data_IF_289819551543
#
_entry.id   IF_289819551543
#
_cell.length_a   1.000
_cell.length_b   1.000
_cell.length_c   1.000
_cell.angle_alpha   90.00
_cell.angle_beta   90.00
_cell.angle_gamma   90.00
#
_symmetry.space_group_name_H-M   'P 1'
#
loop_
_entity.id
_entity.type
_entity.pdbx_description
1 polymer ?
#
# COMPACT_ATOMS: atom_id res chain seq x y z
N UNK A 1 14.36 22.49 -6.49
CA UNK A 1 13.07 22.75 -5.78
C UNK A 1 12.40 21.23 -4.89
N UNK A 2 12.29 20.98 -4.06
CA UNK A 2 11.52 20.11 -3.27
C UNK A 2 10.52 19.64 -3.82
N UNK A 3 9.40 18.82 -4.04
CA UNK A 3 8.11 18.78 -4.58
C UNK A 3 7.12 19.29 -3.69
N UNK A 4 7.56 19.51 -2.55
CA UNK A 4 6.01 19.98 -1.80
C UNK A 4 5.99 21.67 -1.53
N UNK A 5 7.64 22.41 -1.40
CA UNK A 5 8.03 23.60 -2.11
C UNK A 5 6.79 24.31 -2.76
N UNK A 6 7.48 23.74 -4.10
CA UNK A 6 6.45 23.69 -5.37
C UNK A 6 4.76 23.69 -5.47
N UNK A 7 4.25 22.74 -4.69
CA UNK A 7 2.64 22.76 -4.13
C UNK A 7 2.66 23.98 -3.44
N UNK A 8 2.64 24.23 -2.62
CA UNK A 8 2.45 25.26 -1.58
C UNK A 8 2.99 26.51 -2.06
N UNK A 9 4.04 26.90 -3.18
CA UNK A 9 3.85 27.85 -4.08
C UNK A 9 2.97 28.20 -4.92
N UNK A 10 2.36 27.25 -5.75
CA UNK A 10 1.25 27.08 -6.91
C UNK A 10 -0.07 27.37 -5.78
N UNK A 11 -0.02 26.91 -4.46
CA UNK A 11 -1.15 27.06 -4.14
C UNK A 11 -1.35 29.00 -3.72
N UNK A 12 -0.44 29.23 -2.82
CA UNK A 12 -0.50 30.82 -2.29
C UNK A 12 -0.67 31.77 -3.52
N UNK A 13 0.18 31.94 -4.82
CA UNK A 13 -0.14 31.83 -5.96
C UNK A 13 -1.83 32.02 -6.67
N UNK A 14 -1.98 31.00 -6.68
CA UNK A 14 -3.81 30.61 -6.74
C UNK A 14 -4.93 31.31 -6.06
N UNK A 15 -4.54 31.21 -4.64
CA UNK A 15 -5.56 32.19 -3.39
C UNK A 15 -4.97 33.32 -3.82
N UNK A 16 -3.96 33.87 -4.16
CA UNK A 16 -3.88 35.39 -4.46
C UNK A 16 -4.49 35.69 -5.92
N UNK A 17 -5.09 34.96 -6.79
CA UNK A 17 -5.31 35.31 -7.77
C UNK A 17 -4.58 35.74 -9.07
N UNK A 18 -3.14 35.11 -8.76
CA UNK A 18 -2.58 34.99 -9.71
C UNK A 18 -3.17 34.31 -11.37
N UNK A 19 -2.84 34.91 -12.29
CA UNK A 19 -3.08 33.66 -13.47
C UNK A 19 -1.96 32.81 -13.80
N UNK A 20 -2.21 31.62 -14.43
CA UNK A 20 -1.28 30.61 -14.74
C UNK A 20 -0.01 30.91 -15.42
N UNK A 21 -0.13 31.81 -16.36
CA UNK A 21 1.34 32.33 -17.37
C UNK A 21 2.26 33.50 -16.29
N UNK A 22 1.36 34.11 -15.46
CA UNK A 22 1.79 35.01 -14.24
C UNK A 22 3.11 33.94 -13.38
N UNK A 23 1.84 32.98 -12.79
CA UNK A 23 2.75 31.87 -11.93
C UNK A 23 3.76 30.97 -12.78
N UNK A 24 4.01 30.90 -14.31
CA UNK A 24 4.89 29.98 -14.85
C UNK A 24 5.77 31.04 -15.11
N UNK A 25 5.34 32.10 -15.27
CA UNK A 25 7.02 33.03 -15.62
C UNK A 25 7.72 33.69 -14.43
N UNK A 26 6.95 33.44 -12.98
CA UNK A 26 7.90 33.73 -11.88
C UNK A 26 8.66 32.41 -11.74
N UNK A 27 8.22 31.53 -11.46
CA UNK A 27 8.49 30.13 -11.46
C UNK A 27 10.22 29.86 -12.37
N UNK A 28 10.09 30.64 -13.01
CA UNK A 28 11.20 30.78 -14.10
C UNK A 28 11.45 29.61 -15.20
N UNK A 29 10.39 29.34 -15.74
CA UNK A 29 10.74 27.79 -16.27
C UNK A 29 10.86 26.68 -15.62
N UNK A 30 11.45 26.58 -14.49
CA UNK A 30 11.71 25.39 -13.32
C UNK A 30 10.57 24.68 -13.37
N UNK A 31 9.27 24.41 -14.01
CA UNK A 31 8.06 23.56 -14.26
C UNK A 31 6.99 24.05 -15.92
N UNK A 32 6.74 23.07 -16.41
CA UNK A 32 5.73 23.10 -17.51
C UNK A 32 4.37 23.65 -17.25
N UNK A 33 4.44 24.31 -18.23
CA UNK A 33 3.47 25.51 -18.04
C UNK A 33 1.52 24.51 -17.78
N UNK A 34 1.75 23.27 -18.57
CA UNK A 34 0.53 22.51 -18.56
C UNK A 34 0.86 21.57 -17.04
N UNK A 35 1.77 21.66 -16.39
CA UNK A 35 1.39 21.20 -15.13
C UNK A 35 1.11 22.44 -13.89
N UNK A 36 1.30 23.55 -13.98
CA UNK A 36 0.58 24.43 -13.30
C UNK A 36 -0.53 24.38 -13.70
N UNK A 37 -1.06 24.74 -14.81
CA UNK A 37 -2.54 24.55 -15.45
C UNK A 37 -3.58 23.32 -14.77
N UNK A 38 -2.62 22.52 -14.33
CA UNK A 38 -3.50 21.00 -14.00
C UNK A 38 -3.17 21.35 -12.58
N UNK A 39 -2.31 21.53 -11.61
CA UNK A 39 -2.76 22.43 -10.69
C UNK A 39 -3.29 23.38 -10.09
N UNK A 40 -3.63 23.98 -10.90
CA UNK A 40 -4.13 25.50 -10.22
C UNK A 40 -6.04 24.70 -11.21
N UNK A 41 -6.75 23.71 -12.01
CA UNK A 41 -7.27 22.96 -12.17
C UNK A 41 -8.25 21.76 -10.97
N UNK A 42 -6.72 21.44 -10.42
CA UNK A 42 -7.20 21.05 -9.16
C UNK A 42 -7.76 21.48 -8.31
N UNK A 43 -7.04 22.92 -7.73
CA UNK A 43 -7.64 23.49 -6.67
C UNK A 43 -8.82 24.44 -6.87
N UNK A 44 -9.32 24.79 -8.05
CA UNK A 44 -10.58 24.85 -8.37
C UNK A 44 -11.69 23.30 -8.22
N UNK A 45 -11.07 22.57 -8.61
CA UNK A 45 -12.40 21.31 -8.45
C UNK A 45 -12.41 20.77 -7.01
N UNK A 46 -11.37 20.64 -6.29
CA UNK A 46 -10.93 19.99 -5.07
C UNK A 46 -10.28 20.67 -3.92
N UNK A 47 -10.20 22.07 -3.93
CA UNK A 47 -9.44 22.74 -2.91
C UNK A 47 -7.89 22.40 -2.72
N UNK A 48 -7.44 21.28 -3.13
CA UNK A 48 -5.91 20.65 -2.71
C UNK A 48 -5.33 20.32 -3.94
N UNK A 49 -3.42 20.89 -4.22
CA UNK A 49 -2.97 20.20 -5.14
C UNK A 49 -2.37 18.49 -4.64
N UNK A 50 -2.97 18.32 -3.24
CA UNK A 50 -2.85 16.73 -3.05
C UNK A 50 -2.64 15.90 -4.31
N UNK A 51 -2.18 15.16 -4.49
CA UNK A 51 -2.09 13.70 -5.45
C UNK A 51 -2.88 12.88 -4.65
N UNK A 52 -4.34 12.79 -4.81
CA UNK A 52 -5.35 11.82 -4.48
C UNK A 52 -4.64 10.42 -4.40
N UNK A 53 -4.38 10.03 -3.67
CA UNK A 53 -3.20 8.75 -3.34
C UNK A 53 -3.86 7.59 -4.57
N UNK A 54 -3.17 7.31 -4.77
CA UNK A 54 -3.43 6.51 -6.01
C UNK A 54 -4.66 5.01 -5.78
N UNK A 55 -5.76 5.33 -5.60
CA UNK A 55 -6.67 4.52 -5.82
C UNK A 55 -5.56 2.96 -5.27
N UNK A 56 -6.08 2.38 -4.16
CA UNK A 56 -4.90 1.12 -3.75
C UNK A 56 -5.46 -0.08 -4.79
N UNK A 57 -4.89 -0.33 -5.69
CA UNK A 57 -5.50 -1.37 -6.36
C UNK A 57 -5.74 -2.73 -5.39
N UNK A 58 -6.83 -2.60 -4.95
CA UNK A 58 -6.96 -4.25 -4.44
C UNK A 58 -6.88 -5.50 -5.30
N UNK A 59 -6.42 -6.36 -4.99
CA UNK A 59 -5.52 -7.55 -5.44
C UNK A 59 -6.82 -8.17 -5.78
N UNK A 60 -6.80 -8.89 -7.25
CA UNK A 60 -8.02 -9.18 -7.41
C UNK A 60 -8.60 -10.78 -7.19
N UNK A 61 -7.72 -11.23 -6.48
CA UNK A 61 -7.54 -12.52 -6.19
C UNK A 61 -8.44 -12.44 -4.75
N UNK A 62 -8.34 -11.21 -3.94
CA UNK A 62 -8.32 -10.92 -2.66
C UNK A 62 -10.21 -10.66 -2.70
N UNK A 63 -10.95 -11.27 -3.14
CA UNK A 63 -12.42 -11.35 -3.15
C UNK A 63 -13.19 -11.70 -2.02
N UNK A 64 -14.35 -11.20 -1.30
CA UNK A 64 -15.46 -12.00 -0.34
C UNK A 64 -15.53 -13.02 -0.78
N UNK A 65 -15.54 -13.46 -1.78
CA UNK A 65 -15.90 -15.34 -2.41
C UNK A 65 -14.63 -16.04 -1.50
N UNK A 66 -13.45 -15.32 -1.84
CA UNK A 66 -12.47 -16.31 -1.86
C UNK A 66 -11.90 -16.50 -0.79
N UNK A 67 -12.09 -15.41 0.47
CA UNK A 67 -11.94 -15.54 1.76
C UNK A 67 -13.35 -15.77 2.38
N UNK A 68 -14.09 -16.03 2.09
CA UNK A 68 -15.41 -16.70 2.60
C UNK A 68 -15.05 -18.43 2.29
N UNK A 69 -14.45 -18.87 0.91
CA UNK A 69 -13.83 -20.13 0.38
C UNK A 69 -13.17 -20.29 1.32
N UNK A 70 -11.77 -19.64 1.47
CA UNK A 70 -10.70 -20.41 2.77
C UNK A 70 -11.14 -20.01 4.32
N UNK A 71 -12.23 -19.20 4.73
CA UNK A 71 -13.02 -19.28 6.07
C UNK A 71 -13.81 -20.40 6.42
N UNK A 72 -14.58 -20.93 5.36
CA UNK A 72 -15.28 -21.81 5.53
C UNK A 72 -14.05 -23.38 4.85
N UNK A 73 -13.05 -23.42 4.84
CA UNK A 73 -12.35 -24.50 4.45
C UNK A 73 -11.74 -24.83 5.77
N UNK A 74 -11.27 -24.03 6.27
CA UNK A 74 -10.73 -23.87 7.47
C UNK A 74 -11.63 -24.11 9.01
N UNK A 75 -12.63 -24.34 8.78
CA UNK A 75 -13.73 -24.17 10.22
C UNK A 75 -14.33 -25.51 10.08
N UNK A 76 -13.96 -26.82 8.98
CA UNK A 76 -14.21 -28.35 8.70
C UNK A 76 -13.06 -28.72 9.88
N UNK A 77 -13.61 -29.89 10.84
CA UNK A 77 -12.93 -30.83 11.57
C UNK A 77 -11.78 -31.25 11.76
N UNK A 78 -10.87 -31.21 10.27
CA UNK A 78 -9.77 -31.70 9.98
C UNK A 78 -8.92 -30.01 9.63
N UNK A 79 -8.18 -30.38 10.51
CA UNK A 79 -7.16 -28.92 10.54
C UNK A 79 -5.92 -29.38 9.60
N UNK A 80 -5.68 -27.93 8.76
CA UNK A 80 -4.98 -27.70 7.74
C UNK A 80 -3.84 -27.25 7.76
N UNK A 81 -3.05 -27.53 7.11
CA UNK A 81 -1.74 -26.51 6.73
C UNK A 81 -1.86 -25.62 5.98
N UNK A 82 -1.39 -24.07 5.68
CA UNK A 82 -2.06 -23.14 4.70
C UNK A 82 -1.32 -23.63 3.43
N UNK A 83 -0.45 -24.38 3.27
CA UNK A 83 -0.37 -24.93 1.60
C UNK A 83 -1.33 -26.21 1.62
N UNK A 84 -1.96 -27.01 2.55
CA UNK A 84 -2.47 -27.71 2.05
C UNK A 84 -4.45 -27.09 1.62
N UNK A 85 -4.33 -26.03 2.63
CA UNK A 85 -5.34 -24.73 2.12
C UNK A 85 -5.50 -24.52 1.02
N UNK A 86 -4.12 -23.77 0.70
CA UNK A 86 -4.08 -23.11 -1.00
C UNK A 86 -3.86 -24.28 -1.81
N UNK A 87 -3.83 -25.44 -1.82
CA UNK A 87 -4.32 -26.59 -3.03
C UNK A 87 -5.37 -26.89 -2.86
N UNK A 88 -6.30 -26.99 -1.69
CA UNK A 88 -7.95 -27.15 -1.70
C UNK A 88 -9.01 -26.25 -1.90
N UNK A 89 -8.28 -24.48 -1.86
CA UNK A 89 -9.41 -23.78 -2.50
C UNK A 89 -8.57 -23.10 -3.63
N UNK A 90 -7.80 -23.90 -4.29
CA UNK A 90 -7.22 -23.17 -5.44
C UNK A 90 -6.50 -21.52 -6.02
N UNK A 91 -6.44 -21.29 -4.65
CA UNK A 91 -5.39 -19.72 -4.25
C UNK A 91 -3.89 -20.17 -3.95
N UNK A 92 -3.29 -19.27 -4.46
CA UNK A 92 -1.76 -19.39 -4.32
C UNK A 92 -1.16 -19.29 -2.81
N UNK A 93 -0.52 -19.89 -2.71
CA UNK A 93 0.05 -20.47 -0.97
C UNK A 93 -0.07 -18.55 -0.21
N UNK A 94 0.90 -17.65 -1.19
CA UNK A 94 1.19 -16.27 -0.67
C UNK A 94 -0.31 -15.47 -0.25
N UNK A 95 -1.34 -15.36 -1.29
CA UNK A 95 -2.35 -14.98 -1.08
C UNK A 95 -3.21 -15.62 0.27
N UNK A 96 -3.41 -17.27 -0.03
CA UNK A 96 -4.07 -17.48 1.74
C UNK A 96 -3.02 -16.81 2.58
N UNK A 97 -1.67 -17.16 2.82
CA UNK A 97 -1.28 -16.66 4.07
C UNK A 97 -1.68 -15.55 4.34
N UNK A 98 -1.63 -14.15 3.10
CA UNK A 98 -2.62 -13.28 3.39
C UNK A 98 -3.71 -12.84 3.98
N UNK A 99 -4.46 -13.67 3.32
CA UNK A 99 -5.78 -13.99 3.65
C UNK A 99 -5.89 -14.22 5.25
N UNK A 100 -5.42 -15.62 5.75
CA UNK A 100 -5.56 -15.61 7.00
C UNK A 100 -5.02 -14.73 7.84
N UNK A 101 -3.56 -13.81 7.19
CA UNK A 101 -3.32 -12.96 8.63
C UNK A 101 -4.01 -11.63 8.65
N UNK A 102 -4.46 -11.09 7.55
CA UNK A 102 -4.75 -10.01 7.20
C UNK A 102 -6.37 -9.60 7.31
N UNK A 103 -7.31 -10.40 6.94
CA UNK A 103 -8.48 -11.00 6.92
C UNK A 103 -9.26 -11.42 7.84
N UNK A 104 -8.76 -12.69 8.37
CA UNK A 104 -9.54 -13.25 9.26
C UNK A 104 -8.57 -13.32 10.52
N UNK A 105 -7.56 -12.33 10.65
CA UNK A 105 -6.62 -12.09 11.64
C UNK A 105 -6.27 -12.98 12.76
N UNK A 106 -5.66 -14.40 12.43
CA UNK A 106 -5.38 -15.59 12.42
C UNK A 106 -4.03 -15.56 12.92
N UNK A 107 -3.77 -15.39 13.98
CA UNK A 107 -2.08 -15.50 14.72
C UNK A 107 -1.72 -16.98 14.89
N UNK A 108 -0.26 -17.15 15.01
CA UNK A 108 0.27 -18.29 15.38
C UNK A 108 -0.46 -19.45 16.65
N UNK A 109 -1.15 -20.25 16.89
CA UNK A 109 -1.85 -20.86 18.61
C UNK A 109 -0.54 -20.81 19.49
N UNK A 110 0.67 -20.90 19.12
CA UNK A 110 1.75 -20.96 20.33
C UNK A 110 3.38 -20.66 19.16
N UNK A 111 4.26 -19.79 19.51
CA UNK A 111 5.16 -19.29 18.93
C UNK A 111 5.88 -19.67 19.70
N UNK A 112 6.47 -21.03 19.09
CA UNK A 112 8.23 -21.63 20.22
C UNK A 112 9.25 -20.53 19.99
N UNK A 113 9.46 -20.29 21.33
CA UNK A 113 10.95 -19.87 21.44
C UNK A 113 12.15 -20.52 21.81
N UNK A 114 12.60 -20.73 20.62
CA UNK A 114 14.68 -21.74 20.14
C UNK A 114 15.22 -21.13 21.13
N UNK A 115 16.27 -21.61 21.53
CA UNK A 115 17.81 -21.19 22.36
C UNK A 115 18.05 -20.47 20.87
N UNK A 116 18.81 -19.19 21.25
CA UNK A 116 19.79 -18.56 20.25
C UNK A 116 21.03 -19.53 20.45
N UNK A 117 21.57 -19.76 19.30
CA UNK A 117 22.73 -20.32 18.80
C UNK A 117 24.33 -19.50 19.15
N UNK A 118 24.72 -19.15 20.05
CA UNK A 118 26.12 -18.82 20.57
C UNK A 118 27.24 -19.04 19.73
N UNK A 119 28.02 -18.16 19.35
CA UNK A 119 28.92 -18.76 18.69
C UNK A 119 29.80 -19.64 19.13
N UNK A 120 30.16 -19.38 20.89
CA UNK A 120 30.78 -20.63 21.12
C UNK A 120 29.94 -22.12 21.00
N UNK A 121 28.71 -22.10 20.64
CA UNK A 121 28.22 -23.43 20.20
C UNK A 121 28.27 -23.58 19.05
N UNK A 122 28.49 -22.78 17.99
CA UNK A 122 29.02 -23.24 16.51
C UNK A 122 30.38 -23.69 16.39
N UNK A 123 31.20 -23.28 17.38
CA UNK A 123 32.18 -23.78 17.48
C UNK A 123 32.88 -25.35 17.67
N UNK A 124 31.64 -26.00 18.48
CA UNK A 124 31.68 -27.26 19.05
C UNK A 124 30.84 -28.45 18.10
N UNK A 125 30.30 -27.52 16.95
CA UNK A 125 29.32 -28.30 15.98
C UNK A 125 30.23 -28.75 15.03
N UNK A 126 31.39 -28.64 14.45
CA UNK A 126 32.68 -29.05 13.72
C UNK A 126 33.25 -30.00 14.63
#
# INVERSE_FOLDING_TARGET
MKSKDFQKLVLSKSENGDGTTKIFRDLNGATSLSTIERCCRRIREVGTIDLVNSRECSRIIRTKAAIQKVKRRLNRRKPLSSRKLARESGISRSSVQRILKSDLELQAYKIQKEQLLTDSHKEKRT
#
